data_IF_461227573058
#
_entry.id   IF_461227573058
#
_cell.length_a   1.000
_cell.length_b   1.000
_cell.length_c   1.000
_cell.angle_alpha   90.00
_cell.angle_beta   90.00
_cell.angle_gamma   90.00
#
_symmetry.space_group_name_H-M   'P 1'
#
loop_
_entity.id
_entity.type
_entity.pdbx_description
1 polymer ?
#
# COMPACT_ATOMS: atom_id res chain seq x y z
N UNK A 1 4.38 10.51 -22.53
CA UNK A 1 3.94 9.72 -20.67
C UNK A 1 5.03 8.75 -20.38
N UNK A 2 5.72 9.54 -19.62
CA UNK A 2 7.18 8.57 -18.96
C UNK A 2 6.55 7.59 -17.92
N UNK A 3 6.59 6.06 -18.57
CA UNK A 3 6.65 4.96 -17.71
C UNK A 3 7.31 5.19 -16.47
N UNK A 4 6.33 6.04 -15.62
CA UNK A 4 7.18 6.02 -14.16
C UNK A 4 7.59 4.90 -12.92
N UNK A 5 8.24 4.70 -13.36
CA UNK A 5 9.06 3.20 -13.10
C UNK A 5 8.60 3.35 -11.48
N UNK A 6 8.16 2.23 -11.09
CA UNK A 6 8.07 2.19 -8.91
C UNK A 6 9.30 2.31 -8.71
N UNK A 7 9.15 3.42 -7.52
CA UNK A 7 10.42 3.58 -6.39
C UNK A 7 10.68 2.30 -5.80
N UNK A 8 10.06 1.59 -5.77
CA UNK A 8 9.95 0.26 -4.62
C UNK A 8 10.91 -0.61 -5.78
N UNK A 9 10.49 -0.70 -7.25
CA UNK A 9 10.84 -1.70 -8.08
C UNK A 9 9.65 -2.49 -8.15
N UNK A 10 8.54 -2.24 -8.19
CA UNK A 10 7.32 -3.15 -8.55
C UNK A 10 7.05 -2.72 -9.85
N UNK A 11 6.76 -4.29 -10.24
CA UNK A 11 6.53 -4.54 -11.61
C UNK A 11 5.00 -4.61 -12.37
N UNK A 12 4.37 -4.18 -13.42
CA UNK A 12 2.97 -4.76 -13.38
C UNK A 12 3.15 -6.12 -13.79
N UNK A 13 4.14 -6.49 -14.44
CA UNK A 13 4.30 -7.95 -15.05
C UNK A 13 4.14 -8.77 -13.68
N UNK A 14 3.98 -8.83 -12.64
CA UNK A 14 4.33 -9.43 -11.32
C UNK A 14 2.72 -9.33 -11.05
N UNK A 15 2.21 -8.15 -10.96
CA UNK A 15 0.57 -8.17 -10.66
C UNK A 15 -0.60 -9.34 -11.81
N UNK A 16 -0.27 -9.10 -13.25
CA UNK A 16 -0.79 -9.71 -14.34
C UNK A 16 -0.04 -11.20 -14.43
N UNK A 17 0.69 -11.08 -13.72
CA UNK A 17 0.97 -13.12 -13.75
C UNK A 17 0.35 -13.58 -12.04
N UNK A 18 0.38 -13.00 -11.75
CA UNK A 18 -0.51 -13.11 -10.29
C UNK A 18 -1.97 -13.17 -10.75
N UNK A 19 -2.48 -12.02 -11.46
CA UNK A 19 -3.92 -12.43 -11.90
C UNK A 19 -4.11 -13.28 -12.56
N UNK A 20 -3.16 -13.69 -13.58
CA UNK A 20 -4.09 -14.92 -14.69
C UNK A 20 -3.58 -16.25 -13.82
N UNK A 21 -2.47 -16.41 -12.57
CA UNK A 21 -2.53 -17.53 -11.84
C UNK A 21 -4.01 -17.56 -10.43
N UNK A 22 -4.44 -16.77 -10.68
CA UNK A 22 -5.43 -16.20 -9.41
C UNK A 22 -6.79 -15.83 -10.15
N UNK A 23 -7.69 -16.01 -11.07
CA UNK A 23 -8.52 -15.80 -11.33
C UNK A 23 -9.81 -15.43 -10.82
N UNK A 24 -9.71 -16.43 -9.44
CA UNK A 24 -10.60 -16.81 -8.13
C UNK A 24 -10.59 -15.04 -7.21
N UNK A 25 -9.43 -14.54 -7.41
CA UNK A 25 -9.79 -13.32 -6.52
C UNK A 25 -9.96 -12.59 -6.73
N UNK A 26 -11.26 -11.77 -6.13
CA UNK A 26 -11.76 -10.70 -5.79
C UNK A 26 -11.67 -9.63 -5.75
N UNK A 27 -10.36 -9.08 -4.45
CA UNK A 27 -9.89 -8.26 -3.71
C UNK A 27 -8.86 -8.35 -3.13
N UNK A 28 -7.98 -7.12 -3.14
CA UNK A 28 -6.73 -6.90 -2.37
C UNK A 28 -6.73 -6.30 -1.35
N UNK A 29 -5.76 -7.40 0.51
CA UNK A 29 -5.79 -5.85 0.90
C UNK A 29 -3.97 -5.55 1.41
N UNK A 30 -4.31 -4.43 1.02
CA UNK A 30 -2.96 -3.43 0.91
C UNK A 30 -2.75 -3.50 2.40
N UNK A 31 -1.42 -3.78 2.97
CA UNK A 31 -0.52 -3.32 3.98
C UNK A 31 0.67 -2.59 4.51
N UNK A 32 0.68 -1.67 5.15
CA UNK A 32 1.80 -1.07 5.46
C UNK A 32 1.51 -1.40 6.95
N UNK A 33 2.95 -1.55 7.20
CA UNK A 33 2.94 -1.61 8.86
C UNK A 33 3.41 -0.17 9.42
N UNK A 34 3.30 0.02 9.95
CA UNK A 34 3.60 1.12 11.37
C UNK A 34 4.58 0.94 12.29
N UNK A 35 5.20 2.21 12.93
CA UNK A 35 6.25 2.13 13.78
C UNK A 35 6.02 0.81 14.81
N UNK A 36 4.81 0.85 15.27
CA UNK A 36 4.68 -0.57 16.31
C UNK A 36 4.30 -1.78 15.71
N UNK A 37 4.99 -2.22 14.61
CA UNK A 37 4.27 -3.35 14.11
C UNK A 37 2.52 -3.47 13.36
N UNK A 38 2.40 -2.57 13.66
CA UNK A 38 0.58 -2.97 12.87
C UNK A 38 0.51 -2.75 11.94
N UNK A 39 0.09 -4.20 11.06
CA UNK A 39 -0.85 -3.85 9.88
C UNK A 39 -2.13 -2.86 9.60
N UNK A 40 -1.50 -2.12 8.63
CA UNK A 40 -3.08 -0.78 8.35
C UNK A 40 -3.13 -1.14 7.02
N UNK A 41 -4.32 -0.28 6.43
CA UNK A 41 -4.41 -0.18 4.59
C UNK A 41 -5.91 -0.38 4.56
N UNK A 42 -5.93 -0.96 3.74
CA UNK A 42 -7.44 -0.79 2.87
C UNK A 42 -7.31 -2.33 2.06
N UNK A 43 -8.77 -2.30 2.01
CA UNK A 43 -9.34 -3.56 0.81
C UNK A 43 -9.34 -2.70 -0.37
N UNK A 44 -9.09 -3.21 -1.86
CA UNK A 44 -9.03 -2.57 -2.99
C UNK A 44 -10.08 -3.77 -3.95
N UNK A 45 -10.50 -3.58 -4.96
CA UNK A 45 -11.03 -4.07 -5.83
C UNK A 45 -10.38 -5.09 -6.56
N UNK A 46 -10.31 -6.40 -7.12
CA UNK A 46 -9.62 -6.90 -8.38
C UNK A 46 -9.13 -5.77 -9.75
N UNK A 47 -10.23 -4.56 -9.98
CA UNK A 47 -10.07 -4.25 -11.18
C UNK A 47 -8.98 -3.27 -10.70
N UNK A 48 -8.93 -2.71 -9.30
CA UNK A 48 -7.75 -1.29 -9.05
C UNK A 48 -6.14 -1.82 -8.83
N UNK A 49 -5.98 -3.27 -8.85
CA UNK A 49 -4.75 -3.74 -8.57
C UNK A 49 -3.60 -3.38 -9.73
N UNK A 50 -3.71 -3.36 -11.27
CA UNK A 50 -3.21 -2.89 -12.00
C UNK A 50 -2.95 -1.41 -12.36
N UNK A 51 -4.25 -0.63 -11.63
CA UNK A 51 -3.68 0.94 -11.53
C UNK A 51 -2.88 1.08 -10.46
N UNK A 52 -3.11 0.64 -9.38
CA UNK A 52 -1.78 0.64 -7.93
C UNK A 52 -0.52 0.45 -8.82
N UNK A 53 -0.15 -0.73 -9.64
CA UNK A 53 1.15 -1.25 -9.65
C UNK A 53 1.66 -0.07 -10.46
N UNK A 54 1.26 0.40 -11.50
CA UNK A 54 1.23 1.47 -12.22
C UNK A 54 1.62 3.01 -11.79
N UNK A 55 0.53 3.43 -10.44
CA UNK A 55 0.51 5.19 -10.52
C UNK A 55 0.75 5.06 -9.14
N UNK A 56 0.85 3.43 -8.34
CA UNK A 56 0.87 3.79 -6.86
C UNK A 56 -0.60 3.96 -6.30
N UNK A 57 -0.74 4.01 -5.15
CA UNK A 57 -2.03 4.92 -4.02
C UNK A 57 -1.97 5.57 -3.11
N UNK A 58 -2.78 6.59 -3.42
CA UNK A 58 -2.30 7.57 -2.34
C UNK A 58 -2.83 7.61 -0.92
N UNK A 59 -2.29 7.72 0.06
CA UNK A 59 -2.28 6.88 1.53
C UNK A 59 -2.08 8.42 2.60
N UNK A 60 -2.88 8.75 3.74
CA UNK A 60 -2.65 9.72 4.54
C UNK A 60 -1.75 9.62 5.26
N UNK A 61 -0.82 10.14 5.47
CA UNK A 61 0.52 10.05 6.26
C UNK A 61 0.08 9.83 7.73
N UNK A 62 -0.62 10.23 8.10
CA UNK A 62 -1.43 10.02 9.84
C UNK A 62 -1.32 8.12 10.11
N UNK A 63 -2.26 7.88 8.88
CA UNK A 63 -1.88 6.47 8.99
C UNK A 63 -0.63 5.66 10.11
N UNK A 64 0.53 5.86 9.43
CA UNK A 64 1.56 5.48 10.20
C UNK A 64 1.88 6.08 10.99
N UNK A 65 1.37 7.07 12.03
CA UNK A 65 1.44 7.93 13.30
C UNK A 65 0.64 7.90 14.40
N UNK A 66 -0.09 6.71 14.35
CA UNK A 66 -1.24 5.82 15.26
C UNK A 66 -0.65 5.46 16.56
N UNK A 67 -0.99 5.39 17.69
CA UNK A 67 -0.86 4.47 18.89
C UNK A 67 -1.32 3.07 18.55
N UNK A 68 -0.95 2.69 19.82
CA UNK A 68 -1.21 0.80 19.15
C UNK A 68 -3.10 0.65 19.43
N UNK A 69 -3.67 1.74 19.73
CA UNK A 69 -5.60 1.87 20.09
C UNK A 69 -5.76 1.96 18.53
N UNK A 70 -4.90 3.02 17.67
CA UNK A 70 -5.00 3.62 16.68
C UNK A 70 -5.83 4.35 16.57
N UNK A 71 -5.54 5.06 17.55
CA UNK A 71 -5.83 6.88 18.00
C UNK A 71 -4.68 7.35 17.32
N UNK A 72 -4.92 8.48 17.45
CA UNK A 72 -4.11 9.79 17.00
C UNK A 72 -3.12 10.76 17.60
N UNK A 73 -1.77 10.24 17.46
CA UNK A 73 -0.88 10.97 18.39
C UNK A 73 -1.00 12.55 17.54
N UNK A 74 -1.01 13.68 18.67
CA UNK A 74 -0.18 14.67 18.66
C UNK A 74 0.44 15.10 18.15
N UNK A 75 1.39 14.60 18.81
CA UNK A 75 3.06 14.02 19.04
C UNK A 75 4.19 14.43 17.80
N UNK A 76 3.32 13.36 17.17
CA UNK A 76 3.80 13.58 15.77
C UNK A 76 3.97 15.00 14.53
N UNK A 77 2.81 15.26 14.99
CA UNK A 77 2.99 16.60 14.00
C UNK A 77 2.41 16.22 13.02
N UNK A 78 2.20 15.08 12.26
CA UNK A 78 1.74 14.70 10.94
C UNK A 78 -0.08 14.71 10.54
N UNK A 79 -1.03 15.27 11.63
CA UNK A 79 -2.27 15.86 11.35
C UNK A 79 -2.20 17.28 11.29
N UNK A 80 -2.03 18.04 12.70
CA UNK A 80 -1.88 19.37 12.88
C UNK A 80 -1.19 19.85 12.36
N UNK A 81 0.11 19.76 12.72
CA UNK A 81 1.20 20.52 11.64
C UNK A 81 1.27 20.53 10.19
N UNK A 82 1.78 19.48 9.79
CA UNK A 82 2.01 18.76 8.19
C UNK A 82 0.48 18.57 7.63
N UNK A 83 -0.87 19.06 8.03
CA UNK A 83 -2.08 18.77 7.38
C UNK A 83 -2.66 17.64 6.91
N UNK A 84 -1.86 16.34 7.01
CA UNK A 84 -2.56 14.74 6.71
C UNK A 84 -2.36 14.81 5.25
N UNK A 85 -0.95 15.43 4.93
CA UNK A 85 -0.96 15.31 3.51
C UNK A 85 -0.80 14.10 2.55
N UNK A 86 -1.26 13.47 1.72
CA UNK A 86 -1.54 12.65 0.95
C UNK A 86 -0.08 12.14 0.44
N UNK A 87 0.79 11.06 0.77
CA UNK A 87 1.50 10.51 -0.08
C UNK A 87 1.73 9.23 -0.64
N UNK A 88 2.37 8.75 -1.37
CA UNK A 88 2.37 7.56 -2.27
C UNK A 88 3.02 6.51 -2.21
N UNK A 89 2.20 5.48 -1.41
CA UNK A 89 2.39 4.30 -1.32
C UNK A 89 2.72 3.36 -2.86
N UNK A 90 3.41 2.09 -2.64
CA UNK A 90 4.36 1.31 -3.90
C UNK A 90 4.02 0.12 -2.89
N UNK A 91 3.69 -0.79 -4.30
CA UNK A 91 3.70 -2.39 -3.67
C UNK A 91 5.25 -3.06 -3.92
N UNK A 92 5.44 -3.75 -2.58
CA UNK A 92 6.44 -4.29 -2.27
C UNK A 92 7.01 -5.64 -3.06
N UNK A 93 7.94 -5.27 -3.96
CA UNK A 93 8.20 -6.93 -5.10
C UNK A 93 8.11 -7.85 -4.37
N UNK A 94 7.52 -8.87 -4.92
CA UNK A 94 6.96 -10.18 -4.56
C UNK A 94 6.63 -10.44 -3.67
N UNK A 95 5.67 -9.46 -2.62
CA UNK A 95 4.75 -9.81 -1.78
C UNK A 95 3.41 -9.51 -2.36
N UNK A 96 2.99 -9.47 -2.98
CA UNK A 96 1.83 -10.20 -3.75
C UNK A 96 2.05 -12.00 -3.38
N UNK A 97 0.81 -11.98 -2.72
CA UNK A 97 0.14 -13.35 -2.39
C UNK A 97 -0.86 -13.82 -1.93
N UNK A 98 -1.99 -15.01 -2.22
CA UNK A 98 -2.95 -15.33 -2.21
C UNK A 98 -3.15 -15.60 -0.61
N UNK A 99 -4.37 -14.85 0.10
CA UNK A 99 -4.75 -14.93 1.41
C UNK A 99 -5.58 -16.31 1.54
N UNK A 100 -4.66 -17.42 2.77
CA UNK A 100 -4.79 -19.01 2.84
C UNK A 100 -6.15 -19.23 3.16
N UNK A 101 -6.90 -19.83 2.82
CA UNK A 101 -8.27 -19.85 2.47
C UNK A 101 -9.65 -18.51 3.16
N UNK A 102 -9.56 -17.39 2.77
CA UNK A 102 -10.13 -16.32 2.59
C UNK A 102 -11.55 -16.39 1.69
N UNK A 103 -12.82 -16.38 2.64
CA UNK A 103 -14.18 -16.05 1.75
C UNK A 103 -14.51 -14.44 2.17
N UNK A 104 -15.04 -13.61 1.09
CA UNK A 104 -14.38 -14.57 -0.50
C UNK A 104 -12.60 -14.31 -0.89
N UNK A 105 -12.39 -15.13 -1.59
CA UNK A 105 -10.74 -14.85 -2.63
C UNK A 105 -10.28 -13.40 -2.10
N UNK A 106 -9.01 -13.80 -1.46
CA UNK A 106 -8.36 -12.45 -1.55
C UNK A 106 -6.74 -12.79 -1.91
N UNK A 107 -5.97 -11.27 -2.40
CA UNK A 107 -4.61 -11.07 -2.19
C UNK A 107 -4.31 -10.54 -1.26
N UNK A 108 -3.08 -10.79 -0.77
CA UNK A 108 -2.36 -9.50 -0.37
C UNK A 108 -1.29 -9.12 -0.63
N UNK A 109 -0.81 -7.95 -0.61
CA UNK A 109 0.56 -6.86 -0.86
C UNK A 109 1.04 -6.65 -0.12
N UNK A 110 1.95 -6.30 0.89
CA UNK A 110 2.62 -5.22 1.25
C UNK A 110 2.90 -4.05 0.65
N UNK A 111 2.98 -2.71 1.33
CA UNK A 111 3.34 -1.65 0.76
C UNK A 111 4.45 -0.91 1.26
N UNK A 112 4.78 0.05 0.79
CA UNK A 112 5.99 1.46 1.54
C UNK A 112 5.83 2.82 1.30
N UNK A 113 5.73 3.63 1.41
CA UNK A 113 5.63 4.69 1.17
C UNK A 113 6.62 5.99 0.86
N UNK A 114 6.65 6.66 0.05
CA UNK A 114 7.50 7.66 -0.41
C UNK A 114 6.98 8.89 -0.58
N UNK A 115 8.17 9.45 -0.48
CA UNK A 115 7.59 11.19 -1.20
C UNK A 115 6.84 11.56 -2.53
N UNK A 116 6.60 12.10 -2.92
CA UNK A 116 6.20 12.37 -4.40
C UNK A 116 6.81 12.37 -5.37
N UNK A 117 8.26 13.11 -5.19
CA UNK A 117 9.44 13.23 -5.66
C UNK A 117 10.13 11.42 -6.00
N UNK A 118 9.62 10.95 -5.69
CA UNK A 118 10.41 9.29 -5.23
C UNK A 118 10.89 9.10 -4.14
N UNK A 119 11.34 10.08 -3.15
CA UNK A 119 12.67 9.50 -2.43
C UNK A 119 11.66 8.94 -1.20
N UNK A 120 12.19 7.45 -0.36
CA UNK A 120 12.16 7.23 0.81
C UNK A 120 11.57 8.03 1.81
N UNK A 121 10.30 8.13 2.30
CA UNK A 121 9.78 8.72 3.29
C UNK A 121 10.58 8.15 4.34
N UNK A 122 11.18 9.18 5.44
CA UNK A 122 12.06 9.05 6.31
C UNK A 122 11.34 9.17 7.54
N UNK A 123 10.92 7.95 7.77
CA UNK A 123 10.08 7.69 9.25
C UNK A 123 8.93 8.40 9.33
#
# INVERSE_FOLDING_TARGET
>A
MTDTASPSGSTLAEAETFLAAHPEIEAFDIVLHDANGIGRGKIIRRHELLGMFKSGRHLPISILGLDICGEDVHETGLIWDEGDGDRRAWPIPGTLRPIHASSPARGEVLMCVYELDGTPMSS
#
